data_IF_937828119715
#
_entry.id   IF_937828119715
#
_cell.length_a   1.000
_cell.length_b   1.000
_cell.length_c   1.000
_cell.angle_alpha   90.00
_cell.angle_beta   90.00
_cell.angle_gamma   90.00
#
_symmetry.space_group_name_H-M   'P 1'
#
loop_
_entity.id
_entity.type
_entity.pdbx_description
1 polymer ?
#
# COMPACT_ATOMS: atom_id res chain seq x y z
N UNK A 1 -9.59 -2.49 10.28
CA UNK A 1 -11.37 -3.02 10.28
C UNK A 1 -11.78 -1.37 11.37
N UNK A 2 -11.02 -0.09 11.66
CA UNK A 2 -11.72 0.67 12.49
C UNK A 2 -12.09 1.78 11.12
N UNK A 3 -11.14 2.35 10.12
CA UNK A 3 -11.36 2.62 8.82
C UNK A 3 -12.93 2.57 8.46
N UNK A 4 -13.22 1.24 8.03
CA UNK A 4 -13.94 1.25 7.40
C UNK A 4 -15.25 1.43 8.83
N UNK A 5 -15.58 1.86 9.58
CA UNK A 5 -16.15 2.14 10.56
C UNK A 5 -16.31 3.54 10.67
N UNK A 6 -15.08 3.90 10.77
CA UNK A 6 -14.83 5.45 10.42
C UNK A 6 -15.70 6.29 9.44
N UNK A 7 -15.85 5.64 8.69
CA UNK A 7 -16.52 5.90 7.25
C UNK A 7 -17.93 5.81 7.07
N UNK A 8 -18.61 4.64 7.50
CA UNK A 8 -19.76 4.61 7.63
C UNK A 8 -20.23 5.35 8.87
N UNK A 9 -19.77 5.56 9.73
CA UNK A 9 -19.92 6.70 10.73
C UNK A 9 -19.99 7.74 10.27
N UNK A 10 -19.27 8.32 9.44
CA UNK A 10 -18.95 9.70 8.18
C UNK A 10 -20.37 9.93 7.68
N UNK A 11 -20.88 8.87 6.94
CA UNK A 11 -21.80 8.54 5.72
C UNK A 11 -23.27 8.88 6.69
N UNK A 12 -23.12 8.27 7.63
CA UNK A 12 -24.56 7.95 8.41
C UNK A 12 -25.08 9.11 9.34
N UNK A 13 -23.93 10.56 9.75
CA UNK A 13 -23.73 11.52 9.87
C UNK A 13 -24.11 12.31 9.16
N UNK A 14 -23.47 12.47 7.79
CA UNK A 14 -23.51 13.24 6.80
C UNK A 14 -25.29 13.20 6.28
N UNK A 15 -25.48 11.93 6.27
CA UNK A 15 -27.07 11.57 5.94
C UNK A 15 -28.04 12.42 6.79
N UNK A 16 -27.14 12.23 8.44
CA UNK A 16 -28.62 13.05 9.33
C UNK A 16 -28.54 14.41 8.82
N UNK A 17 -27.47 14.81 8.76
CA UNK A 17 -27.11 16.89 8.57
C UNK A 17 -28.17 16.76 7.40
N UNK A 18 -27.83 15.97 6.92
CA UNK A 18 -28.87 16.54 5.05
C UNK A 18 -30.37 16.15 5.40
N UNK A 19 -30.74 15.28 6.20
CA UNK A 19 -31.88 15.01 6.09
C UNK A 19 -32.68 16.40 7.45
N UNK A 20 -31.99 16.78 8.55
CA UNK A 20 -32.66 17.73 9.30
C UNK A 20 -32.69 19.42 8.69
N UNK A 21 -31.51 19.65 7.43
CA UNK A 21 -31.61 20.47 6.54
C UNK A 21 -33.18 20.75 5.20
N UNK A 22 -33.33 19.00 4.93
CA UNK A 22 -34.48 19.09 3.67
C UNK A 22 -35.47 19.47 4.88
N UNK A 23 -36.12 19.32 5.98
CA UNK A 23 -36.76 19.23 6.72
C UNK A 23 -37.21 20.90 7.30
N UNK A 24 -36.28 21.76 7.33
CA UNK A 24 -36.36 23.20 7.48
C UNK A 24 -36.72 24.06 6.31
N UNK A 25 -36.97 23.42 5.03
CA UNK A 25 -37.54 24.79 3.89
C UNK A 25 -36.39 25.69 3.41
N UNK A 26 -34.48 25.23 3.88
CA UNK A 26 -33.62 25.49 3.95
C UNK A 26 -33.62 25.33 2.19
N UNK A 27 -33.34 26.02 1.27
CA UNK A 27 -33.11 26.36 -0.26
C UNK A 27 -31.37 26.39 0.14
N UNK A 28 -30.89 25.15 -0.64
CA UNK A 28 -29.49 24.43 -1.52
C UNK A 28 -29.63 25.30 -2.60
N UNK A 29 -28.56 26.06 -2.92
CA UNK A 29 -28.46 26.57 -4.34
C UNK A 29 -26.73 26.62 -4.36
N UNK A 30 -26.18 25.61 -4.88
CA UNK A 30 -24.90 24.92 -5.16
C UNK A 30 -24.18 24.33 -4.19
N UNK A 31 -23.25 24.99 -3.56
CA UNK A 31 -22.20 25.36 -2.36
C UNK A 31 -22.70 26.27 -1.53
N UNK A 32 -23.69 27.07 -1.28
CA UNK A 32 -24.11 27.81 -0.90
C UNK A 32 -25.41 27.51 0.16
N UNK A 33 -25.70 27.07 1.31
CA UNK A 33 -26.20 26.86 2.31
C UNK A 33 -27.09 28.48 3.14
N UNK A 34 -28.01 28.62 2.37
CA UNK A 34 -29.12 30.29 2.58
C UNK A 34 -30.04 29.91 3.90
N UNK A 35 -29.76 30.47 4.75
CA UNK A 35 -30.57 29.97 6.18
C UNK A 35 -31.89 31.71 5.92
N UNK A 36 -32.71 30.81 5.70
CA UNK A 36 -33.81 32.49 6.09
C UNK A 36 -33.98 32.93 7.04
N UNK A 37 -34.41 34.35 7.77
CA UNK A 37 -34.42 35.32 8.66
C UNK A 37 -34.72 34.45 10.13
N UNK A 38 -35.73 33.11 9.89
CA UNK A 38 -35.90 32.42 10.89
C UNK A 38 -34.75 30.53 10.84
N UNK A 39 -33.59 31.33 11.63
CA UNK A 39 -32.70 30.24 11.43
C UNK A 39 -33.53 29.19 12.80
N UNK A 40 -34.32 27.67 12.26
CA UNK A 40 -34.95 26.82 13.39
C UNK A 40 -33.40 26.12 13.73
N UNK A 41 -33.84 25.66 15.55
CA UNK A 41 -32.47 24.83 15.95
C UNK A 41 -32.14 23.98 15.28
N UNK A 42 -33.29 22.94 14.31
CA UNK A 42 -33.27 21.87 13.47
C UNK A 42 -31.75 22.18 12.65
N UNK A 43 -31.88 23.19 11.91
CA UNK A 43 -31.02 23.95 10.75
C UNK A 43 -29.12 24.05 11.58
N UNK A 44 -29.39 23.91 12.41
CA UNK A 44 -28.29 24.22 13.34
C UNK A 44 -27.62 22.90 13.79
N UNK A 45 -28.17 22.31 14.16
CA UNK A 45 -28.16 20.62 14.26
C UNK A 45 -27.68 20.03 12.78
N UNK A 46 -28.32 20.12 11.65
CA UNK A 46 -28.28 19.57 10.68
C UNK A 46 -26.53 20.34 10.06
N UNK A 47 -26.15 21.47 10.58
CA UNK A 47 -24.60 22.09 10.13
C UNK A 47 -24.08 21.47 11.28
N UNK A 48 -24.42 20.98 12.12
CA UNK A 48 -23.25 20.24 13.53
C UNK A 48 -23.12 19.13 12.81
N UNK A 49 -24.05 18.24 12.44
CA UNK A 49 -23.24 17.08 11.51
C UNK A 49 -23.06 17.26 10.68
N UNK A 50 -23.25 17.79 9.77
CA UNK A 50 -22.24 18.11 8.00
C UNK A 50 -20.73 18.47 8.57
N UNK A 51 -20.59 19.32 9.50
CA UNK A 51 -19.01 19.66 9.65
C UNK A 51 -18.48 18.65 10.74
N UNK A 52 -19.22 18.08 11.35
CA UNK A 52 -18.68 16.69 11.93
C UNK A 52 -18.35 15.46 10.91
N UNK A 53 -19.07 15.50 10.20
CA UNK A 53 -18.86 14.53 9.27
C UNK A 53 -18.12 14.80 8.60
N UNK A 54 -18.00 16.13 7.86
CA UNK A 54 -16.53 16.90 7.05
C UNK A 54 -14.87 16.70 7.75
N UNK A 55 -15.15 16.99 9.21
CA UNK A 55 -13.61 16.73 10.01
C UNK A 55 -13.56 15.59 10.35
N UNK A 56 -14.37 14.61 9.98
CA UNK A 56 -14.25 12.65 10.85
C UNK A 56 -13.65 12.16 9.33
N UNK A 57 -13.83 12.42 8.24
CA UNK A 57 -13.68 12.69 6.93
C UNK A 57 -12.15 12.97 6.79
N UNK A 58 -12.04 14.18 6.62
CA UNK A 58 -10.48 15.29 6.85
C UNK A 58 -9.89 14.33 7.54
N UNK A 59 -9.75 14.16 9.20
CA UNK A 59 -8.98 13.04 9.65
C UNK A 59 -8.80 11.76 9.47
N UNK A 60 -10.46 11.54 9.30
CA UNK A 60 -9.80 9.99 8.62
C UNK A 60 -9.33 9.54 7.32
N UNK A 61 -9.60 10.40 6.72
CA UNK A 61 -8.13 10.43 5.30
C UNK A 61 -7.08 11.35 5.88
N UNK A 62 -6.82 11.99 6.64
CA UNK A 62 -5.33 12.16 6.76
C UNK A 62 -4.55 10.83 7.58
N UNK A 63 -5.27 10.20 8.49
CA UNK A 63 -4.81 9.18 9.51
C UNK A 63 -4.73 7.85 8.18
N UNK A 64 -5.30 7.56 7.10
CA UNK A 64 -4.79 6.62 5.79
C UNK A 64 -3.31 7.29 5.35
N UNK A 65 -2.97 8.63 5.47
CA UNK A 65 -1.83 8.67 4.76
C UNK A 65 -0.44 8.75 5.33
N UNK A 66 -0.37 8.48 6.92
CA UNK A 66 0.60 8.64 7.65
C UNK A 66 1.10 6.73 7.78
N UNK A 67 0.66 6.15 7.56
CA UNK A 67 1.02 4.58 8.06
C UNK A 67 1.23 3.90 6.79
N UNK A 68 1.90 4.09 5.37
CA UNK A 68 2.29 3.78 4.22
C UNK A 68 3.23 3.06 4.05
N UNK A 69 4.19 2.87 5.16
CA UNK A 69 5.69 2.59 5.38
C UNK A 69 5.60 0.86 5.21
N UNK A 70 5.39 0.43 3.96
CA UNK A 70 5.96 -1.09 4.06
C UNK A 70 7.48 -1.28 5.13
N UNK A 71 6.82 -2.89 5.86
CA UNK A 71 8.12 -3.02 6.89
C UNK A 71 8.54 -4.26 6.07
N UNK A 72 9.60 -4.00 6.05
CA UNK A 72 10.63 -4.71 5.13
C UNK A 72 11.70 -5.94 6.21
N UNK A 73 11.66 -6.60 6.18
CA UNK A 73 12.39 -7.71 6.69
C UNK A 73 13.45 -8.77 5.68
N UNK A 74 14.50 -8.21 5.81
CA UNK A 74 15.07 -9.48 5.14
C UNK A 74 15.48 -10.97 5.42
N UNK A 75 15.03 -11.89 4.97
CA UNK A 75 14.94 -13.36 5.39
C UNK A 75 15.53 -14.48 4.43
N UNK A 76 16.82 -14.02 4.05
CA UNK A 76 17.80 -15.18 3.48
C UNK A 76 18.33 -16.30 4.09
N UNK A 77 17.42 -16.70 4.07
CA UNK A 77 17.93 -18.44 5.37
C UNK A 77 19.00 -18.86 4.22
N UNK A 78 19.05 -19.64 3.13
CA UNK A 78 19.81 -20.21 2.11
C UNK A 78 20.66 -19.68 1.48
N UNK A 79 21.76 -20.36 1.97
CA UNK A 79 23.39 -20.26 1.68
C UNK A 79 23.81 -20.39 0.51
N UNK A 80 22.97 -20.51 -0.38
CA UNK A 80 23.18 -20.26 -1.68
C UNK A 80 22.81 -18.75 -2.44
N UNK A 81 21.50 -19.11 -1.92
CA UNK A 81 21.00 -17.37 -1.99
C UNK A 81 21.69 -16.21 -0.97
N UNK A 82 22.21 -16.32 -0.01
CA UNK A 82 23.21 -15.21 0.77
C UNK A 82 24.49 -15.52 -0.25
N UNK A 83 24.90 -16.29 -0.81
CA UNK A 83 26.21 -16.26 -1.67
C UNK A 83 25.94 -15.81 -3.10
N UNK A 84 25.02 -15.62 -3.73
CA UNK A 84 24.67 -14.54 -4.58
C UNK A 84 24.04 -13.25 -3.94
N UNK A 85 23.55 -12.94 -3.32
CA UNK A 85 23.91 -11.67 -2.39
C UNK A 85 25.01 -10.70 -1.91
N UNK A 86 26.01 -11.57 -1.28
CA UNK A 86 27.18 -11.23 -1.21
C UNK A 86 28.33 -11.14 -2.74
N UNK A 87 28.21 -11.86 -3.34
CA UNK A 87 28.59 -11.67 -4.84
C UNK A 87 28.14 -10.44 -5.93
N UNK A 88 26.58 -10.12 -5.10
CA UNK A 88 25.77 -8.95 -5.72
C UNK A 88 26.20 -7.86 -4.87
N UNK A 89 26.88 -7.84 -3.95
CA UNK A 89 27.11 -6.41 -2.89
C UNK A 89 28.74 -6.51 -3.15
N UNK A 90 29.42 -7.30 -4.04
CA UNK A 90 30.98 -6.72 -4.36
C UNK A 90 30.76 -5.77 -5.40
N UNK A 91 30.02 -5.68 -6.14
CA UNK A 91 29.53 -4.40 -7.40
C UNK A 91 28.77 -3.04 -6.87
N UNK A 92 29.73 -2.42 -6.78
CA UNK A 92 29.12 -0.85 -6.19
C UNK A 92 27.73 -0.09 -6.66
N UNK A 93 27.74 -0.58 -7.62
CA UNK A 93 26.79 0.24 -8.55
C UNK A 93 25.37 -0.62 -7.99
N UNK A 94 25.32 -1.47 -7.90
CA UNK A 94 24.28 -2.84 -7.22
C UNK A 94 24.04 -2.69 -6.16
N UNK A 95 25.05 -2.73 -5.19
CA UNK A 95 24.76 -2.41 -3.78
C UNK A 95 24.40 -1.33 -3.59
N UNK A 96 24.11 0.35 -3.97
CA UNK A 96 23.64 1.48 -4.20
C UNK A 96 22.57 0.69 -4.70
N UNK A 97 22.44 0.45 -5.65
CA UNK A 97 20.95 0.24 -6.39
C UNK A 97 19.95 -0.55 -5.84
N UNK A 98 20.40 -1.76 -4.95
CA UNK A 98 19.81 -2.53 -4.10
C UNK A 98 19.32 -2.09 -2.76
N UNK A 99 20.05 -1.10 -2.25
CA UNK A 99 19.63 0.00 -1.22
C UNK A 99 18.21 1.06 -1.42
N UNK A 100 18.72 2.03 -2.70
CA UNK A 100 17.24 2.58 -3.56
C UNK A 100 16.24 1.90 -3.34
N UNK A 101 16.46 0.64 -4.51
CA UNK A 101 14.67 -0.19 -4.33
C UNK A 101 14.59 -0.67 -3.47
N UNK A 102 15.10 -1.18 -2.48
CA UNK A 102 14.94 -1.59 -0.64
C UNK A 102 14.48 -0.38 0.11
N UNK A 103 14.91 1.03 -0.12
CA UNK A 103 14.55 2.50 0.21
C UNK A 103 13.27 2.41 -0.29
N UNK A 104 12.85 2.57 -1.60
CA UNK A 104 11.48 2.48 -2.44
C UNK A 104 10.13 1.66 -1.96
N UNK A 105 10.55 0.39 -1.49
CA UNK A 105 9.59 -0.01 -1.19
C UNK A 105 9.16 -0.03 -0.01
N UNK A 106 9.82 0.36 0.83
CA UNK A 106 9.69 0.63 2.14
C UNK A 106 8.74 1.74 2.11
N UNK A 107 8.37 3.00 1.19
CA UNK A 107 7.43 3.61 0.98
C UNK A 107 5.93 2.95 0.15
N UNK A 108 6.15 2.18 -0.32
CA UNK A 108 5.11 1.08 -1.38
C UNK A 108 5.28 1.73 -2.78
N UNK A 109 6.64 1.97 -3.32
CA UNK A 109 6.82 2.38 -4.89
C UNK A 109 7.37 1.29 -5.17
N UNK A 110 6.57 0.32 -5.83
CA UNK A 110 7.67 -0.87 -6.75
C UNK A 110 7.67 -0.65 -8.21
N UNK A 111 7.03 0.55 -8.13
CA UNK A 111 7.70 0.77 -9.59
C UNK A 111 8.76 1.69 -10.07
N UNK A 112 10.10 1.38 -9.00
CA UNK A 112 11.06 1.78 -9.02
C UNK A 112 12.27 1.09 -9.98
N UNK A 113 13.52 1.67 -10.40
CA UNK A 113 13.72 0.75 -10.86
C UNK A 113 13.41 0.61 -12.36
N UNK A 114 13.31 -0.87 -12.65
CA UNK A 114 12.39 -1.06 -14.36
C UNK A 114 10.87 -1.78 -13.45
N UNK A 115 10.65 -1.61 -12.65
CA UNK A 115 9.13 -2.16 -11.92
C UNK A 115 9.50 -3.53 -11.40
N UNK A 116 8.58 -3.80 -10.79
CA UNK A 116 8.17 -5.30 -10.74
C UNK A 116 7.77 -6.32 -11.46
N UNK A 117 8.03 -7.62 -11.50
CA UNK A 117 7.54 -8.79 -12.09
C UNK A 117 7.71 -10.03 -11.26
N UNK A 118 6.17 -10.73 -11.90
CA UNK A 118 6.01 -11.93 -10.94
C UNK A 118 6.59 -13.01 -11.29
N UNK A 119 7.54 -13.84 -10.58
CA UNK A 119 8.31 -15.14 -10.54
C UNK A 119 7.38 -16.55 -10.71
N UNK A 120 7.43 -16.70 -12.33
CA UNK A 120 6.60 -17.48 -12.47
C UNK A 120 6.22 -19.19 -11.75
N UNK A 121 5.87 -19.72 -11.61
CA UNK A 121 5.75 -21.23 -10.22
C UNK A 121 6.04 -20.95 -9.32
N UNK A 122 5.64 -20.00 -8.66
CA UNK A 122 6.16 -19.30 -7.48
C UNK A 122 4.93 -18.33 -6.93
N UNK A 123 5.00 -17.78 -5.80
CA UNK A 123 3.84 -16.76 -4.47
C UNK A 123 4.78 -15.23 -4.95
N UNK A 124 6.20 -15.40 -5.31
CA UNK A 124 7.13 -14.06 -5.23
C UNK A 124 6.74 -12.89 -6.29
N UNK A 125 7.69 -11.86 -6.01
CA UNK A 125 7.83 -10.95 -7.01
C UNK A 125 9.28 -10.65 -7.05
N UNK A 126 9.30 -9.80 -7.68
CA UNK A 126 11.17 -9.30 -8.25
C UNK A 126 11.03 -7.82 -8.43
N UNK A 127 11.54 -6.92 -8.16
CA UNK A 127 11.97 -5.58 -8.52
C UNK A 127 13.23 -5.78 -9.19
N UNK A 128 13.19 -5.01 -10.13
CA UNK A 128 14.18 -4.99 -11.05
C UNK A 128 15.27 -3.56 -11.13
N UNK A 129 16.22 -3.47 -11.32
CA UNK A 129 17.01 -2.55 -11.09
C UNK A 129 18.04 -1.77 -12.28
N UNK A 130 18.05 -0.73 -12.70
CA UNK A 130 18.51 -0.52 -13.88
C UNK A 130 20.18 -0.24 -13.92
N UNK A 131 20.97 -0.77 -12.49
CA UNK A 131 22.09 -1.16 -12.73
C UNK A 131 22.07 -2.25 -11.80
N UNK A 132 21.30 -3.63 -12.90
CA UNK A 132 21.18 -4.95 -12.64
C UNK A 132 21.35 -5.48 -11.50
N UNK A 133 20.68 -4.94 -10.63
CA UNK A 133 20.16 -5.58 -9.11
C UNK A 133 18.62 -6.21 -9.03
N UNK A 134 18.60 -7.04 -8.29
CA UNK A 134 17.39 -8.15 -8.16
C UNK A 134 17.27 -8.38 -6.99
N UNK A 135 16.05 -7.72 -6.32
CA UNK A 135 15.77 -8.27 -5.37
C UNK A 135 14.30 -9.02 -5.54
N UNK A 136 14.29 -10.11 -5.01
CA UNK A 136 12.72 -11.42 -5.14
C UNK A 136 12.67 -10.93 -3.13
N UNK A 137 11.54 -11.08 -3.78
CA UNK A 137 10.12 -10.54 -2.24
C UNK A 137 8.73 -10.95 -1.99
N UNK A 138 8.50 -11.83 -1.05
CA UNK A 138 7.04 -12.22 -1.15
C UNK A 138 5.97 -10.76 -0.01
N UNK A 139 5.10 -11.09 -0.31
CA UNK A 139 4.34 -10.11 0.36
C UNK A 139 3.44 -11.10 1.48
N UNK A 140 4.04 -11.02 2.65
CA UNK A 140 3.30 -11.97 3.75
C UNK A 140 2.00 -11.17 4.16
N UNK A 141 1.84 -9.59 4.41
CA UNK A 141 1.01 -8.66 4.76
C UNK A 141 0.45 -7.56 4.23
N UNK A 142 -0.75 -6.89 4.31
CA UNK A 142 -1.10 -5.72 3.52
C UNK A 142 0.11 -4.72 3.77
N UNK A 143 0.55 -4.54 4.49
CA UNK A 143 1.90 -3.76 4.46
C UNK A 143 3.21 -4.40 5.12
N UNK A 144 3.34 -5.92 4.69
CA UNK A 144 4.73 -6.59 5.02
C UNK A 144 5.08 -6.80 3.73
N UNK A 145 6.41 -7.23 4.11
CA UNK A 145 7.50 -7.70 2.78
C UNK A 145 7.96 -8.59 3.34
N UNK A 146 8.61 -9.65 3.04
CA UNK A 146 9.82 -10.44 2.86
C UNK A 146 10.83 -10.45 1.49
N UNK A 147 12.15 -9.93 1.76
CA UNK A 147 13.08 -10.21 0.88
C UNK A 147 13.43 -11.43 0.99
N UNK A 148 13.54 -12.45 -0.05
CA UNK A 148 13.76 -13.78 0.00
C UNK A 148 15.27 -13.74 -0.76
N UNK A 149 15.60 -13.18 -1.30
CA UNK A 149 16.64 -12.82 -1.90
C UNK A 149 16.93 -11.48 -2.85
N UNK A 150 18.59 -11.89 -2.93
CA UNK A 150 19.12 -10.59 -3.71
C UNK A 150 20.22 -11.00 -5.08
N UNK A 151 20.21 -10.59 -6.24
CA UNK A 151 20.94 -11.11 -7.07
C UNK A 151 21.31 -9.82 -7.85
N UNK A 152 22.93 -10.09 -8.46
CA UNK A 152 23.21 -9.04 -10.18
C UNK A 152 22.41 -10.16 -10.91
N UNK A 153 22.27 -9.46 -12.17
CA UNK A 153 21.29 -9.68 -13.45
C UNK A 153 22.42 -11.15 -13.74
N UNK A 154 23.44 -10.58 -13.82
CA UNK A 154 24.17 -12.08 -14.20
C UNK A 154 24.33 -13.65 -13.76
N UNK A 155 23.43 -13.32 -12.29
CA UNK A 155 23.28 -14.49 -11.98
C UNK A 155 21.62 -14.78 -11.36
N UNK A 156 20.93 -14.24 -12.29
CA UNK A 156 19.44 -14.09 -11.89
C UNK A 156 18.91 -15.24 -12.38
N UNK A 157 19.22 -16.03 -13.36
CA UNK A 157 18.47 -17.34 -13.26
C UNK A 157 18.74 -18.51 -12.30
N UNK A 158 20.48 -18.56 -11.82
CA UNK A 158 20.71 -18.88 -10.31
C UNK A 158 19.80 -18.77 -9.43
N UNK A 159 19.53 -17.47 -8.96
CA UNK A 159 18.72 -16.75 -8.34
C UNK A 159 16.85 -17.74 -8.24
N UNK A 160 16.63 -17.52 -9.55
CA UNK A 160 15.33 -17.83 -9.82
C UNK A 160 15.38 -19.75 -9.42
N UNK A 161 16.43 -20.15 -10.68
CA UNK A 161 16.25 -21.82 -10.01
C UNK A 161 15.99 -22.47 -8.56
N UNK A 162 16.86 -21.63 -7.80
CA UNK A 162 16.68 -21.88 -6.48
C UNK A 162 15.46 -21.19 -5.93
N UNK A 163 15.01 -20.45 -6.00
CA UNK A 163 13.65 -19.20 -5.30
C UNK A 163 12.76 -20.60 -6.63
N UNK A 164 12.40 -21.31 -6.82
CA UNK A 164 12.04 -21.64 -7.55
C UNK A 164 11.56 -23.57 -7.14
N UNK A 165 12.98 -23.60 -6.40
CA UNK A 165 13.21 -24.97 -5.43
C UNK A 165 12.68 -24.66 -4.40
N UNK A 166 12.68 -23.79 -3.93
CA UNK A 166 12.60 -23.51 -2.57
C UNK A 166 11.11 -23.20 -2.34
N UNK A 167 10.16 -22.50 -3.32
CA UNK A 167 9.00 -21.91 -3.16
C UNK A 167 8.34 -22.03 -3.98
N UNK A 168 8.49 -22.86 -4.79
CA UNK A 168 7.44 -23.72 -6.07
C UNK A 168 6.42 -23.87 -5.22
N UNK A 169 5.44 -23.86 -5.97
CA UNK A 169 4.28 -24.32 -5.74
C UNK A 169 4.65 -25.86 -6.42
N UNK A 170 4.31 -27.55 -6.05
CA UNK A 170 4.45 -28.48 -6.59
C UNK A 170 3.69 -28.39 -7.54
N UNK A 171 3.92 -28.79 -8.85
CA UNK A 171 3.39 -28.65 -10.05
C UNK A 171 2.54 -30.06 -9.76
N UNK A 172 1.01 -29.32 -9.36
CA UNK A 172 0.01 -30.80 -9.61
C UNK A 172 -0.28 -30.75 -11.14
N UNK A 173 0.78 -32.15 -11.39
CA UNK A 173 0.86 -32.42 -13.05
C UNK A 173 -0.99 -33.11 -13.07
N UNK A 174 -1.49 -32.06 -13.58
CA UNK A 174 -2.83 -32.50 -14.31
C UNK A 174 -2.52 -33.31 -15.40
N UNK A 175 -2.72 -34.64 -14.78
CA UNK A 175 -2.75 -35.50 -16.72
C UNK A 175 -3.74 -35.44 -17.43
#
# INVERSE_FOLDING_TARGET
>A
MKSKITILVSLASFLLGLFFLMGTGTAMVGAVIGTSHDASWESAIGLVFLMGAAAMLALGVQARRIDDHFKVEENIKDPHLGKLVRDAMKHPETEREVYHLEAEMKKGNFKAGLGTRHLEGTNLNYMRGKKEGRIFYHQTGPNELEIVGICHKHDEQKAIDKLVEKYGKEKEYTN
#
